data_IF_060122790884
#
_entry.id   IF_060122790884
#
_cell.length_a   1.000
_cell.length_b   1.000
_cell.length_c   1.000
_cell.angle_alpha   90.00
_cell.angle_beta   90.00
_cell.angle_gamma   90.00
#
_symmetry.space_group_name_H-M   'P 1'
#
loop_
_entity.id
_entity.type
_entity.pdbx_description
1 polymer ?
#
# COMPACT_ATOMS: atom_id res chain seq x y z
N UNK A 1 26.35 -4.16 20.82
CA UNK A 1 26.26 -5.75 21.48
C UNK A 1 27.04 -5.84 22.89
N UNK A 2 28.35 -4.56 23.56
CA UNK A 2 28.77 -4.63 24.73
C UNK A 2 27.12 -3.98 25.23
N UNK A 3 26.91 -2.67 24.72
CA UNK A 3 26.25 -2.07 25.92
C UNK A 3 24.77 -2.85 26.51
N UNK A 4 23.81 -3.74 25.07
CA UNK A 4 22.84 -4.28 25.48
C UNK A 4 23.35 -5.06 26.46
N UNK A 5 24.36 -5.56 26.50
CA UNK A 5 25.00 -7.22 27.68
C UNK A 5 24.87 -6.23 28.97
N UNK A 6 25.50 -4.84 28.93
CA UNK A 6 26.02 -4.04 30.53
C UNK A 6 24.43 -3.81 30.44
N UNK A 7 23.50 -4.02 29.97
CA UNK A 7 21.94 -3.33 30.62
C UNK A 7 21.33 -4.07 31.10
N UNK A 8 21.35 -5.67 30.73
CA UNK A 8 20.89 -7.18 31.15
C UNK A 8 21.50 -7.33 32.37
N UNK A 9 21.41 -7.04 33.41
CA UNK A 9 21.40 -7.32 34.98
C UNK A 9 20.97 -8.34 35.85
N UNK A 10 19.79 -9.02 35.13
CA UNK A 10 19.45 -9.90 36.02
C UNK A 10 18.00 -11.02 34.99
N UNK A 11 17.35 -11.60 35.52
CA UNK A 11 16.62 -13.00 34.82
C UNK A 11 15.36 -11.91 34.48
N UNK A 12 15.65 -10.92 34.69
CA UNK A 12 13.74 -10.33 34.43
C UNK A 12 14.29 -10.48 32.13
N UNK A 13 12.31 -10.06 32.10
CA UNK A 13 12.46 -9.89 30.68
C UNK A 13 12.50 -8.58 29.94
N UNK A 14 13.85 -8.39 29.57
CA UNK A 14 13.85 -7.23 28.42
C UNK A 14 13.21 -7.27 27.30
N UNK A 15 12.79 -5.74 27.08
CA UNK A 15 12.51 -5.51 25.55
C UNK A 15 13.23 -5.16 25.01
N UNK A 16 13.73 -5.03 23.84
CA UNK A 16 14.19 -4.28 23.04
C UNK A 16 13.98 -3.72 21.50
N UNK A 17 13.51 -2.69 21.43
CA UNK A 17 13.10 -1.26 20.33
C UNK A 17 14.01 -1.11 19.82
N UNK A 18 14.10 -1.31 18.26
CA UNK A 18 15.01 -1.01 17.24
C UNK A 18 14.16 -0.30 16.08
N UNK A 19 14.46 1.01 15.56
CA UNK A 19 13.40 1.74 15.05
C UNK A 19 14.22 1.52 13.92
N UNK A 20 13.70 1.51 12.50
CA UNK A 20 14.34 1.81 10.94
C UNK A 20 15.50 1.45 11.19
N UNK A 21 15.68 -0.36 11.57
CA UNK A 21 16.91 -0.79 11.17
C UNK A 21 17.40 -0.91 10.25
N UNK A 22 16.57 -1.16 8.99
CA UNK A 22 17.47 -0.56 7.66
C UNK A 22 18.80 0.33 7.33
N UNK A 23 18.75 1.33 8.55
CA UNK A 23 19.48 2.00 8.51
C UNK A 23 20.95 1.94 9.23
N UNK A 24 21.25 0.89 9.65
CA UNK A 24 22.22 -0.16 10.49
C UNK A 24 23.05 -0.72 9.38
N UNK A 25 24.02 -0.64 8.85
CA UNK A 25 24.69 -1.64 8.39
C UNK A 25 24.89 -2.69 9.24
N UNK A 26 24.66 -3.65 8.81
CA UNK A 26 24.79 -5.31 9.26
C UNK A 26 24.03 -5.70 10.09
N UNK A 27 22.58 -4.93 10.74
CA UNK A 27 21.87 -5.20 11.49
C UNK A 27 21.52 -6.66 11.84
N UNK A 28 21.18 -7.50 10.06
CA UNK A 28 21.42 -9.03 10.63
C UNK A 28 22.24 -10.02 11.57
N UNK A 29 23.53 -9.75 11.65
CA UNK A 29 24.29 -10.13 12.61
C UNK A 29 23.85 -9.27 13.86
N UNK A 30 23.67 -7.87 14.28
CA UNK A 30 23.13 -7.66 15.58
C UNK A 30 21.67 -8.41 16.13
N UNK A 31 20.81 -8.15 15.33
CA UNK A 31 19.50 -9.19 15.58
C UNK A 31 19.66 -10.36 15.79
N UNK A 32 20.58 -11.21 15.19
CA UNK A 32 21.12 -12.78 15.03
C UNK A 32 22.07 -12.83 16.78
N UNK A 33 22.59 -11.97 17.09
CA UNK A 33 23.15 -11.97 18.42
C UNK A 33 21.59 -11.79 19.54
N UNK A 34 21.12 -10.61 19.35
CA UNK A 34 20.26 -10.34 20.38
C UNK A 34 19.38 -11.63 21.16
N UNK A 35 18.81 -11.83 19.56
CA UNK A 35 17.84 -13.28 19.35
C UNK A 35 17.82 -14.54 20.10
N UNK A 36 18.69 -14.93 20.04
CA UNK A 36 19.76 -15.57 21.03
C UNK A 36 19.96 -15.20 22.75
N UNK A 37 19.35 -14.09 23.41
CA UNK A 37 19.50 -14.28 24.64
C UNK A 37 18.33 -14.43 25.36
N UNK A 38 18.20 -15.33 26.43
CA UNK A 38 16.95 -15.95 26.62
C UNK A 38 15.85 -15.34 27.29
N UNK A 39 16.18 -14.15 27.82
CA UNK A 39 15.55 -13.22 28.57
C UNK A 39 14.86 -12.18 27.38
N UNK A 40 15.35 -11.58 26.75
CA UNK A 40 15.14 -10.76 25.60
C UNK A 40 14.37 -11.02 24.36
N UNK A 41 13.05 -10.16 24.68
CA UNK A 41 12.44 -10.01 23.61
C UNK A 41 12.42 -8.90 22.68
N UNK A 42 12.87 -9.06 20.62
CA UNK A 42 13.26 -8.04 20.65
C UNK A 42 12.16 -7.69 19.47
N UNK A 43 11.65 -6.14 19.23
CA UNK A 43 11.19 -5.66 18.52
C UNK A 43 11.76 -4.76 17.19
N UNK A 44 11.23 -4.82 15.90
CA UNK A 44 11.99 -3.78 15.29
C UNK A 44 11.11 -3.39 14.14
N UNK A 45 11.25 -2.47 13.99
CA UNK A 45 10.70 -1.51 12.56
C UNK A 45 11.72 -0.84 11.54
N UNK A 46 10.55 -1.16 10.47
CA UNK A 46 11.05 -0.86 9.10
C UNK A 46 9.87 0.11 8.29
N UNK A 47 10.48 0.75 7.44
CA UNK A 47 9.69 1.56 6.64
C UNK A 47 9.50 1.16 4.99
N UNK A 48 10.07 -0.48 4.84
CA UNK A 48 10.47 -0.62 3.67
C UNK A 48 9.81 -2.29 3.52
N UNK A 49 9.55 -2.65 2.28
CA UNK A 49 8.61 -3.85 2.46
C UNK A 49 9.90 -4.68 2.11
N UNK A 50 10.65 -3.94 0.84
CA UNK A 50 11.82 -5.05 -0.06
C UNK A 50 12.93 -5.54 1.43
N UNK A 51 12.88 -4.74 2.88
CA UNK A 51 13.80 -5.03 3.65
C UNK A 51 13.14 -5.95 4.60
N UNK A 52 12.00 -6.21 4.44
CA UNK A 52 11.16 -7.46 5.05
C UNK A 52 11.25 -8.55 4.42
N UNK A 53 11.76 -8.64 3.05
CA UNK A 53 10.85 -9.77 1.79
C UNK A 53 11.82 -10.47 1.90
N UNK A 54 13.06 -10.61 1.78
CA UNK A 54 13.87 -11.31 1.36
C UNK A 54 15.04 -11.90 2.14
N UNK A 55 16.00 -11.41 2.37
CA UNK A 55 17.47 -11.68 3.44
C UNK A 55 16.98 -11.83 5.06
N UNK A 56 15.66 -10.77 5.18
CA UNK A 56 15.42 -10.24 6.98
C UNK A 56 14.48 -11.71 7.34
N UNK A 57 13.66 -11.92 6.02
CA UNK A 57 12.11 -13.17 6.23
C UNK A 57 13.28 -14.60 6.28
N UNK A 58 14.19 -14.62 4.99
CA UNK A 58 14.46 -16.03 4.92
C UNK A 58 15.21 -16.45 6.35
N UNK A 59 15.84 -15.66 6.82
CA UNK A 59 16.81 -15.85 8.04
C UNK A 59 15.81 -15.79 9.55
N UNK A 60 14.81 -15.15 9.24
CA UNK A 60 14.11 -14.99 10.60
C UNK A 60 12.37 -15.89 10.75
N UNK A 61 12.18 -15.97 9.12
CA UNK A 61 11.33 -16.83 9.22
C UNK A 61 10.62 -17.94 10.38
N UNK A 62 11.35 -18.32 11.13
CA UNK A 62 11.09 -19.62 11.88
C UNK A 62 11.13 -18.73 13.43
N UNK A 63 11.75 -17.46 13.40
CA UNK A 63 12.27 -16.76 14.41
C UNK A 63 11.11 -15.84 14.95
N UNK A 64 10.39 -14.68 14.38
CA UNK A 64 9.50 -13.55 15.13
C UNK A 64 8.25 -13.48 13.48
N UNK A 65 7.52 -13.13 14.13
CA UNK A 65 6.01 -12.79 13.31
C UNK A 65 6.13 -10.93 12.94
N UNK A 66 5.60 -11.54 11.85
CA UNK A 66 5.86 -9.83 11.19
C UNK A 66 4.09 -9.10 11.15
N UNK A 67 4.02 -8.19 11.82
CA UNK A 67 2.82 -7.13 12.03
C UNK A 67 2.89 -5.93 10.92
N UNK A 68 1.76 -6.20 9.74
CA UNK A 68 1.66 -4.76 8.90
C UNK A 68 1.04 -3.55 9.24
N UNK A 69 1.39 -2.65 9.84
CA UNK A 69 0.84 -1.37 10.40
C UNK A 69 0.36 -0.22 9.04
N UNK A 70 -1.06 -0.35 9.12
CA UNK A 70 -1.80 -0.05 8.52
C UNK A 70 -2.06 1.68 9.31
N UNK A 71 -2.42 2.73 8.32
CA UNK A 71 -3.24 3.66 8.89
C UNK A 71 -4.65 3.38 9.39
N UNK A 72 -5.12 4.42 10.70
CA UNK A 72 -6.90 3.98 11.10
C UNK A 72 -7.76 3.61 10.15
N UNK A 73 -8.05 2.39 10.34
CA UNK A 73 -10.08 1.83 9.29
C UNK A 73 -10.45 2.72 10.02
N UNK A 74 -11.36 2.96 8.83
CA UNK A 74 -13.01 3.52 9.59
C UNK A 74 -13.39 3.42 10.80
N UNK A 75 -13.40 2.36 11.09
CA UNK A 75 -13.93 2.27 12.72
C UNK A 75 -13.02 2.13 13.51
N UNK A 76 -11.40 2.34 13.83
CA UNK A 76 -11.02 2.70 14.34
C UNK A 76 -10.79 4.10 14.31
N UNK A 77 -10.86 5.16 13.21
CA UNK A 77 -10.64 6.57 13.32
C UNK A 77 -12.09 7.06 14.16
N UNK A 78 -13.11 6.46 13.80
CA UNK A 78 -14.63 6.50 14.08
C UNK A 78 -14.36 6.64 15.67
N UNK A 79 -13.44 5.36 16.50
CA UNK A 79 -13.48 5.40 18.08
C UNK A 79 -12.98 6.82 18.72
N UNK A 80 -12.43 7.15 17.83
CA UNK A 80 -11.45 8.49 18.96
C UNK A 80 -11.96 10.21 18.48
N UNK A 81 -12.88 9.88 16.98
CA UNK A 81 -13.10 11.15 16.26
C UNK A 81 -14.95 11.51 17.27
N UNK A 82 -14.47 12.88 17.71
CA UNK A 82 -15.84 13.60 18.38
C UNK A 82 -16.58 14.03 18.03
N UNK A 83 -16.69 14.31 16.56
CA UNK A 83 -17.72 14.89 15.96
C UNK A 83 -18.67 13.85 15.41
N UNK A 84 -19.96 14.51 14.39
CA UNK A 84 -21.08 13.42 14.09
C UNK A 84 -20.45 12.20 12.97
N UNK A 85 -21.09 11.29 12.76
CA UNK A 85 -20.56 10.18 12.38
C UNK A 85 -20.60 10.49 10.46
N UNK A 86 -21.40 11.42 9.76
CA UNK A 86 -21.39 11.31 8.71
C UNK A 86 -19.98 13.12 8.58
N UNK A 87 -19.71 13.70 9.55
CA UNK A 87 -18.64 14.81 9.43
C UNK A 87 -17.42 13.78 9.54
N UNK A 88 -17.07 12.57 10.04
CA UNK A 88 -16.51 11.96 10.60
C UNK A 88 -15.58 10.96 9.20
N UNK A 89 -17.03 10.78 8.38
CA UNK A 89 -17.15 10.13 7.12
C UNK A 89 -15.93 11.35 6.05
N UNK A 90 -16.47 12.04 5.95
CA UNK A 90 -16.38 13.14 4.98
C UNK A 90 -14.41 13.57 5.23
N UNK A 91 -14.32 13.95 6.93
CA UNK A 91 -13.04 14.07 6.98
C UNK A 91 -11.96 12.82 6.73
N UNK A 92 -12.53 11.32 6.85
CA UNK A 92 -11.95 10.41 6.56
C UNK A 92 -11.29 10.29 4.90
N UNK A 93 -12.67 10.29 4.28
CA UNK A 93 -12.56 10.41 3.01
C UNK A 93 -11.50 11.30 2.42
N UNK A 94 -11.36 12.60 2.85
CA UNK A 94 -10.52 13.47 2.73
C UNK A 94 -9.10 13.30 2.96
N UNK A 95 -8.45 12.96 4.42
CA UNK A 95 -7.59 13.23 4.77
C UNK A 95 -6.76 11.91 5.01
N UNK A 96 -8.00 11.08 5.12
CA UNK A 96 -7.66 9.59 5.28
C UNK A 96 -7.50 9.16 6.82
N UNK A 97 -6.67 7.82 7.01
CA UNK A 97 -6.50 7.54 8.13
C UNK A 97 -5.27 7.45 9.24
N UNK A 98 -4.69 8.63 8.94
CA UNK A 98 -3.09 8.97 9.44
C UNK A 98 -3.46 9.28 11.05
N UNK A 99 -2.97 8.89 12.28
CA UNK A 99 -3.41 9.12 13.26
C UNK A 99 -3.36 10.78 13.50
N UNK A 100 -2.15 11.21 13.17
CA UNK A 100 -2.10 12.36 13.50
C UNK A 100 -3.02 13.49 13.33
N UNK A 101 -3.77 13.12 12.26
CA UNK A 101 -4.94 14.46 11.37
C UNK A 101 -5.93 14.07 12.23
N UNK A 102 -6.37 13.72 12.73
CA UNK A 102 -7.52 13.82 14.58
C UNK A 102 -7.00 15.16 15.21
N UNK A 103 -5.37 15.17 15.42
CA UNK A 103 -4.83 16.24 16.32
C UNK A 103 -4.86 17.63 15.28
N UNK A 104 -5.08 17.69 14.37
CA UNK A 104 -4.73 18.95 13.28
C UNK A 104 -6.23 19.67 13.67
N UNK A 105 -6.76 20.72 13.73
CA UNK A 105 -8.08 21.29 13.97
C UNK A 105 -8.46 21.70 12.76
N UNK A 106 -7.07 23.18 12.20
CA UNK A 106 -7.33 22.98 11.03
C UNK A 106 -7.26 22.64 9.41
N UNK A 107 -8.13 22.74 8.56
CA UNK A 107 -8.13 21.86 6.92
C UNK A 107 -7.16 22.46 6.58
N UNK A 108 -7.19 23.37 6.06
CA UNK A 108 -5.44 23.87 5.66
C UNK A 108 -4.40 23.15 6.30
N UNK A 109 -4.12 23.18 7.73
CA UNK A 109 -3.05 22.87 8.29
C UNK A 109 -2.63 21.25 7.92
N UNK A 110 -3.94 20.58 8.21
CA UNK A 110 -4.15 19.05 7.78
C UNK A 110 -3.70 18.91 5.87
N UNK A 111 -4.20 19.69 5.13
CA UNK A 111 -3.75 19.62 3.63
C UNK A 111 -2.06 20.19 3.36
N UNK A 112 -1.78 20.76 4.17
CA UNK A 112 0.15 21.39 4.31
C UNK A 112 0.75 20.34 4.47
N UNK A 113 -0.06 19.62 6.00
CA UNK A 113 0.70 18.73 6.76
C UNK A 113 1.13 17.07 5.86
N UNK A 114 0.14 16.73 4.96
CA UNK A 114 -0.23 15.63 3.96
C UNK A 114 0.59 15.93 2.81
N UNK A 115 0.34 16.88 2.30
CA UNK A 115 1.67 17.40 1.02
C UNK A 115 3.03 17.39 1.36
N UNK A 116 3.65 17.93 2.79
CA UNK A 116 4.80 17.95 3.38
C UNK A 116 4.88 16.26 3.56
N UNK A 117 4.44 15.68 4.05
CA UNK A 117 4.28 14.12 4.65
C UNK A 117 5.09 13.61 2.88
N UNK A 118 4.07 14.05 2.03
CA UNK A 118 4.06 13.20 0.76
C UNK A 118 5.50 13.43 0.08
N UNK A 119 5.81 14.94 -0.46
CA UNK A 119 6.84 15.08 -0.63
C UNK A 119 8.03 15.10 0.35
N UNK A 120 8.24 15.42 1.15
CA UNK A 120 9.79 15.80 1.77
C UNK A 120 10.07 14.25 2.66
N UNK A 121 9.33 13.54 3.09
CA UNK A 121 9.50 12.07 3.52
C UNK A 121 9.09 11.03 2.39
N UNK A 122 7.71 10.92 2.12
CA UNK A 122 7.72 9.77 0.93
C UNK A 122 8.81 9.84 -0.16
N UNK A 123 8.64 10.91 -0.99
CA UNK A 123 9.21 11.26 -2.39
C UNK A 123 10.83 11.44 -1.93
N UNK A 124 11.29 12.08 -1.44
CA UNK A 124 12.80 12.25 -1.27
C UNK A 124 13.28 11.15 -0.61
N UNK A 125 12.63 10.03 0.20
CA UNK A 125 13.17 9.37 0.97
C UNK A 125 13.35 8.07 -0.31
N UNK A 126 12.56 8.11 -1.24
CA UNK A 126 12.32 6.80 -2.46
C UNK A 126 12.99 7.59 -3.17
N UNK A 127 12.97 8.66 -3.58
CA UNK A 127 14.55 9.29 -4.76
C UNK A 127 15.55 9.11 -4.37
N UNK A 128 16.28 9.34 -2.88
CA UNK A 128 17.14 9.08 -2.06
C UNK A 128 17.57 7.86 -2.52
N UNK A 129 16.93 6.97 -1.66
CA UNK A 129 17.10 5.52 -1.59
C UNK A 129 17.42 4.90 -3.14
N UNK A 130 16.78 4.85 -3.90
CA UNK A 130 16.77 4.40 -4.86
C UNK A 130 18.03 5.34 -6.23
N UNK A 131 18.49 6.28 -5.72
CA UNK A 131 19.16 7.38 -6.20
C UNK A 131 18.64 8.01 -7.85
N UNK A 132 16.96 8.38 -7.64
CA UNK A 132 16.08 8.93 -9.01
C UNK A 132 16.67 9.93 -9.38
N UNK A 133 17.65 9.98 -10.61
CA UNK A 133 17.71 11.46 -10.94
C UNK A 133 16.90 12.29 -11.35
N UNK A 134 15.88 11.57 -12.36
CA UNK A 134 14.60 12.16 -12.91
C UNK A 134 13.48 12.49 -11.97
N UNK A 135 13.54 13.01 -10.50
CA UNK A 135 12.23 12.84 -9.58
C UNK A 135 11.19 13.59 -10.52
N UNK A 136 10.96 14.52 -11.16
CA UNK A 136 9.94 14.88 -11.66
C UNK A 136 9.45 13.79 -12.91
N UNK A 137 9.99 12.82 -13.60
CA UNK A 137 9.32 11.65 -14.31
C UNK A 137 8.56 11.05 -12.80
N UNK A 138 9.40 10.98 -11.61
CA UNK A 138 8.51 10.48 -10.64
C UNK A 138 6.98 10.75 -10.40
N UNK A 139 7.31 12.59 -10.20
CA UNK A 139 6.10 13.01 -9.91
C UNK A 139 5.46 12.80 -10.73
N UNK A 140 5.69 13.18 -11.84
CA UNK A 140 4.51 12.86 -12.98
C UNK A 140 4.06 11.58 -13.37
N UNK A 141 4.36 10.50 -13.04
CA UNK A 141 3.94 9.65 -12.99
C UNK A 141 2.84 9.26 -11.71
N UNK A 142 3.39 9.80 -10.41
CA UNK A 142 2.36 9.51 -9.17
C UNK A 142 1.13 10.58 -9.93
N UNK A 143 0.98 11.33 -10.35
CA UNK A 143 0.05 12.40 -10.76
C UNK A 143 -0.99 11.67 -11.65
N UNK A 144 -0.42 10.79 -12.69
CA UNK A 144 -1.06 9.71 -13.84
C UNK A 144 -1.81 8.60 -12.49
N UNK A 145 -0.87 7.91 -11.61
CA UNK A 145 -1.64 6.95 -10.75
C UNK A 145 -2.71 7.02 -9.93
N UNK A 146 -2.49 8.56 -9.49
CA UNK A 146 -3.34 8.82 -8.77
C UNK A 146 -4.50 9.40 -9.40
N UNK A 147 -4.73 9.54 -10.52
CA UNK A 147 -6.20 10.06 -11.28
C UNK A 147 -6.63 8.85 -12.03
N UNK A 148 -5.99 7.33 -12.27
CA UNK A 148 -6.50 6.31 -12.14
C UNK A 148 -6.06 5.21 -11.40
N UNK A 149 -6.44 5.42 -9.74
CA UNK A 149 -6.56 4.54 -8.77
C UNK A 149 -7.76 3.76 -9.55
N UNK A 150 -8.11 2.69 -9.02
CA UNK A 150 -9.07 1.20 -9.24
C UNK A 150 -9.16 1.24 -10.82
N UNK A 151 -8.57 1.88 -12.08
CA UNK A 151 -8.71 1.76 -12.84
C UNK A 151 -7.53 0.19 -13.33
N UNK A 152 -7.90 -0.41 -14.24
CA UNK A 152 -6.81 -1.85 -14.68
C UNK A 152 -5.60 -0.98 -15.51
N UNK A 153 -4.45 -1.10 -15.23
CA UNK A 153 -3.68 0.13 -16.19
C UNK A 153 -1.90 -0.94 -15.84
N UNK A 154 -1.54 -0.97 -16.56
CA UNK A 154 0.26 -1.70 -17.04
C UNK A 154 1.04 -0.43 -17.53
N UNK A 155 2.58 -1.04 -17.25
CA UNK A 155 3.68 0.14 -17.84
C UNK A 155 3.54 0.51 -18.88
N UNK A 156 2.74 -0.22 -19.67
CA UNK A 156 2.34 0.02 -21.42
C UNK A 156 1.68 1.40 -21.53
N UNK A 157 0.23 0.50 -20.96
CA UNK A 157 -0.75 1.80 -20.64
C UNK A 157 -0.14 3.32 -20.05
N UNK A 158 0.73 2.97 -18.97
CA UNK A 158 1.13 4.24 -18.60
C UNK A 158 2.01 4.99 -19.19
N UNK A 159 3.06 4.12 -19.93
CA UNK A 159 3.94 4.73 -21.24
C UNK A 159 3.01 5.80 -21.97
N UNK A 160 2.10 4.91 -22.77
CA UNK A 160 1.28 6.11 -23.59
C UNK A 160 0.90 7.17 -23.10
N UNK A 161 0.07 6.89 -21.90
CA UNK A 161 -0.80 7.81 -20.77
C UNK A 161 0.59 9.09 -20.48
N UNK A 162 1.48 8.67 -20.18
CA UNK A 162 3.31 9.35 -19.86
C UNK A 162 3.22 10.26 -21.31
N UNK A 163 3.13 9.71 -22.81
CA UNK A 163 3.91 10.44 -23.53
C UNK A 163 2.63 11.66 -24.17
N UNK A 164 1.25 11.19 -24.25
CA UNK A 164 0.04 11.85 -24.66
C UNK A 164 0.11 12.83 -23.46
N UNK A 165 0.38 12.94 -22.45
CA UNK A 165 -0.25 13.74 -21.29
C UNK A 165 1.22 14.79 -21.52
N UNK A 166 1.96 14.12 -21.28
CA UNK A 166 3.28 15.36 -20.82
C UNK A 166 4.18 15.67 -21.54
N UNK A 167 4.18 15.27 -22.86
CA UNK A 167 4.62 15.40 -24.40
C UNK A 167 6.33 14.74 -24.40
N UNK A 168 6.71 13.24 -23.11
CA UNK A 168 7.73 12.75 -23.01
C UNK A 168 7.76 11.55 -23.08
N UNK A 169 8.56 10.78 -22.97
CA UNK A 169 8.85 9.45 -23.23
C UNK A 169 9.68 8.95 -22.29
N UNK A 170 9.07 7.86 -21.48
CA UNK A 170 9.35 7.07 -20.55
C UNK A 170 9.30 6.03 -20.94
N UNK A 171 10.31 4.80 -20.47
CA UNK A 171 10.58 3.66 -20.89
C UNK A 171 9.59 2.71 -20.34
N UNK A 172 9.19 1.46 -20.71
CA UNK A 172 8.33 0.71 -20.08
C UNK A 172 8.87 0.29 -18.52
N UNK A 173 9.91 -0.41 -18.58
CA UNK A 173 11.38 -0.42 -17.81
C UNK A 173 11.25 0.45 -16.46
N UNK A 174 11.52 1.44 -16.91
CA UNK A 174 11.71 2.67 -15.66
C UNK A 174 10.37 2.77 -15.16
N UNK A 175 9.10 2.84 -15.97
CA UNK A 175 7.87 2.99 -15.17
C UNK A 175 7.64 1.55 -14.41
N UNK A 176 7.75 0.38 -14.62
CA UNK A 176 7.67 -0.88 -13.92
C UNK A 176 8.50 -0.72 -12.55
N UNK A 177 9.70 -0.37 -12.36
CA UNK A 177 10.45 0.32 -11.61
C UNK A 177 10.39 0.82 -10.77
N UNK A 178 9.68 2.47 -11.38
CA UNK A 178 9.11 2.96 -10.34
C UNK A 178 7.50 2.73 -9.28
N UNK A 179 6.80 2.18 -10.07
CA UNK A 179 6.03 1.19 -9.51
C UNK A 179 6.35 0.17 -8.27
N UNK A 180 7.53 -0.77 -8.84
CA UNK A 180 8.05 -1.23 -8.05
C UNK A 180 8.45 -0.55 -6.32
N UNK A 181 9.28 0.84 -6.95
CA UNK A 181 9.76 1.36 -5.72
C UNK A 181 8.39 2.06 -4.57
N UNK A 182 7.41 2.43 -5.31
CA UNK A 182 6.18 2.96 -4.47
C UNK A 182 5.68 1.72 -3.91
N UNK A 183 5.73 0.63 -4.49
CA UNK A 183 4.99 -0.69 -3.91
C UNK A 183 5.64 -0.78 -2.56
N UNK A 184 7.00 -0.96 -2.85
CA UNK A 184 8.16 -1.40 -1.60
C UNK A 184 7.80 -0.40 -0.29
N UNK A 185 7.60 0.57 -0.45
CA UNK A 185 7.83 2.05 0.10
C UNK A 185 6.08 1.78 0.76
N UNK A 186 5.17 1.45 0.50
CA UNK A 186 4.09 1.03 0.99
C UNK A 186 3.08 2.44 0.28
N UNK A 187 3.27 2.86 -0.42
CA UNK A 187 3.00 3.93 -1.04
C UNK A 187 1.64 4.03 -2.07
N UNK A 188 1.57 2.66 -2.78
CA UNK A 188 0.61 2.01 -3.16
C UNK A 188 0.43 0.56 -3.12
N UNK A 189 -0.65 0.34 -3.14
CA UNK A 189 -0.59 -1.23 -3.62
C UNK A 189 -0.63 -1.98 -4.81
N UNK A 190 -1.42 -3.01 -5.16
CA UNK A 190 -1.94 -3.67 -6.40
C UNK A 190 -2.57 -4.95 -6.03
N UNK A 191 -3.86 -4.50 -7.04
CA UNK A 191 -4.70 -5.76 -7.26
C UNK A 191 -4.45 -6.84 -7.96
N UNK A 192 -4.05 -7.31 -7.59
CA UNK A 192 -3.87 -9.02 -9.15
C UNK A 192 -5.59 -8.73 -9.91
N UNK A 193 -5.34 -9.03 -10.93
CA UNK A 193 -7.08 -9.12 -11.57
C UNK A 193 -6.61 -10.71 -11.95
N UNK A 194 -7.79 -11.23 -11.56
CA UNK A 194 -7.80 -12.90 -11.88
C UNK A 194 -9.26 -13.01 -13.12
N UNK A 195 -8.08 -13.41 -14.10
CA UNK A 195 -8.65 -13.99 -14.89
C UNK A 195 -9.75 -15.03 -15.01
N UNK A 196 -10.74 -14.97 -14.80
CA UNK A 196 -11.60 -16.70 -14.52
C UNK A 196 -11.89 -17.14 -15.98
N UNK A 197 -11.57 -15.81 -17.04
CA UNK A 197 -11.43 -15.78 -18.70
C UNK A 197 -11.12 -14.83 -19.30
N UNK A 198 -9.86 -14.58 -19.60
CA UNK A 198 -9.90 -13.65 -20.70
C UNK A 198 -10.14 -12.26 -21.04
N UNK A 199 -9.44 -11.36 -20.90
CA UNK A 199 -9.35 -9.65 -21.75
C UNK A 199 -10.27 -8.69 -22.04
N UNK A 200 -10.10 -8.07 -21.24
CA UNK A 200 -10.57 -6.48 -22.07
C UNK A 200 -11.78 -5.47 -20.87
N UNK A 201 -11.78 -4.22 -20.76
CA UNK A 201 -11.77 -3.03 -21.10
C UNK A 201 -12.11 -2.13 -20.08
N UNK A 202 -11.53 -0.35 -20.01
CA UNK A 202 -11.78 0.85 -19.36
C UNK A 202 -12.71 0.91 -18.90
N UNK A 203 -12.44 1.63 -17.59
CA UNK A 203 -13.54 3.21 -17.00
C UNK A 203 -13.19 4.01 -17.18
N UNK A 204 -14.20 5.21 -17.20
CA UNK A 204 -13.80 6.93 -16.89
C UNK A 204 -13.70 6.93 -15.72
N UNK A 205 -12.56 8.16 -15.12
CA UNK A 205 -12.85 8.86 -13.54
C UNK A 205 -14.09 9.33 -13.11
N UNK A 206 -14.70 8.67 -12.42
CA UNK A 206 -15.84 9.02 -11.27
C UNK A 206 -15.58 9.04 -10.02
N UNK A 207 -16.44 9.88 -8.84
CA UNK A 207 -15.99 9.64 -7.95
C UNK A 207 -16.29 7.94 -6.93
N UNK A 208 -16.24 6.85 -7.99
CA UNK A 208 -16.80 5.63 -7.70
C UNK A 208 -15.29 5.21 -7.06
N UNK A 209 -14.34 5.52 -7.64
CA UNK A 209 -12.94 5.04 -7.64
C UNK A 209 -12.31 5.41 -5.92
N UNK A 210 -12.57 6.63 -5.60
CA UNK A 210 -12.45 6.66 -4.09
C UNK A 210 -12.97 6.11 -2.93
N UNK A 211 -14.25 6.00 -3.52
CA UNK A 211 -14.85 4.73 -2.44
C UNK A 211 -14.42 3.13 -2.55
N UNK A 212 -14.31 3.05 -3.83
CA UNK A 212 -13.02 1.43 -4.30
C UNK A 212 -12.51 1.15 -3.70
N UNK A 213 -11.00 2.53 -3.48
CA UNK A 213 -9.97 2.25 -2.97
C UNK A 213 -10.44 2.60 -1.47
N UNK A 214 -11.33 2.93 -1.04
CA UNK A 214 -11.49 3.06 0.39
C UNK A 214 -11.78 1.53 0.97
N UNK A 215 -12.97 0.49 0.12
CA UNK A 215 -13.32 -0.72 0.22
C UNK A 215 -12.18 -1.78 0.29
N UNK A 216 -11.23 -1.39 -0.99
CA UNK A 216 -9.99 -1.88 -0.92
C UNK A 216 -9.07 -2.02 0.39
N UNK A 217 -8.74 -0.72 1.09
CA UNK A 217 -7.91 -0.84 1.95
C UNK A 217 -8.88 -1.19 3.21
N UNK A 218 -9.89 -1.00 4.01
CA UNK A 218 -10.39 -1.38 4.90
C UNK A 218 -10.43 -3.26 4.81
N UNK A 219 -10.45 -3.75 3.40
CA UNK A 219 -10.81 -5.41 3.07
C UNK A 219 -9.28 -5.48 3.57
N UNK A 220 -8.46 -4.95 2.89
CA UNK A 220 -6.98 -5.21 3.29
C UNK A 220 -6.57 -5.04 5.09
N UNK A 221 -7.06 -4.14 5.45
CA UNK A 221 -6.86 -4.07 7.14
C UNK A 221 -7.50 -5.47 7.68
N UNK A 222 -8.68 -5.62 7.42
CA UNK A 222 -9.16 -6.82 8.14
C UNK A 222 -8.70 -8.36 7.68
N UNK A 223 -7.46 -8.25 7.05
CA UNK A 223 -6.42 -9.73 6.69
C UNK A 223 -7.44 -10.17 5.31
N UNK A 224 -7.75 -9.41 4.73
CA UNK A 224 -8.15 -10.61 3.36
C UNK A 224 -7.54 -10.23 2.02
N UNK A 225 -6.97 -11.13 1.60
CA UNK A 225 -6.29 -10.99 0.04
C UNK A 225 -7.57 -11.00 -0.63
N UNK A 226 -7.31 -9.34 -1.62
CA UNK A 226 -8.22 -8.97 -1.84
C UNK A 226 -8.13 -8.66 -4.07
N UNK A 227 -8.52 -8.67 -4.54
CA UNK A 227 -8.62 -9.22 -6.05
C UNK A 227 -9.85 -8.57 -6.87
N UNK A 228 -9.69 -8.25 -8.13
CA UNK A 228 -10.96 -7.57 -9.08
C UNK A 228 -11.20 -8.79 -9.46
N UNK A 229 -12.52 -9.26 -9.67
CA UNK A 229 -13.22 -10.74 -10.41
C UNK A 229 -13.80 -10.07 -11.70
N UNK A 230 -13.49 -10.77 -12.69
CA UNK A 230 -14.35 -10.69 -14.39
C UNK A 230 -14.90 -11.88 -14.17
N UNK A 231 -16.27 -11.61 -14.88
CA UNK A 231 -16.89 -12.65 -15.65
C UNK A 231 -17.45 -12.32 -17.09
N UNK A 232 -16.91 -13.35 -17.60
CA UNK A 232 -17.58 -13.56 -19.25
C UNK A 232 -18.70 -14.04 -19.12
N UNK A 233 -19.93 -13.58 -19.73
CA UNK A 233 -20.51 -14.29 -20.21
C UNK A 233 -21.09 -14.31 -21.96
N UNK A 234 -21.12 -15.10 -22.31
CA UNK A 234 -21.25 -15.51 -23.54
C UNK A 234 -23.27 -15.26 -23.88
N UNK A 235 -23.76 -14.22 -24.37
CA UNK A 235 -24.81 -14.14 -24.90
C UNK A 235 -25.17 -14.10 -26.19
N UNK A 236 -26.81 -14.33 -27.01
CA UNK A 236 -26.94 -13.67 -28.00
C UNK A 236 -27.94 -12.90 -28.40
N UNK A 237 -27.46 -12.08 -29.10
CA UNK A 237 -28.11 -10.33 -29.39
C UNK A 237 -29.61 -11.00 -30.40
N UNK A 238 -30.54 -9.97 -30.47
CA UNK A 238 -31.74 -10.44 -31.48
C UNK A 238 -31.53 -10.50 -32.86
N UNK A 239 -30.28 -10.67 -33.58
CA UNK A 239 -29.99 -11.27 -34.75
C UNK A 239 -29.23 -12.42 -34.77
N UNK A 240 -29.19 -12.96 -33.49
CA UNK A 240 -28.88 -14.60 -33.26
C UNK A 240 -27.08 -14.24 -33.37
N UNK A 241 -26.54 -13.33 -33.21
CA UNK A 241 -24.96 -13.40 -32.85
C UNK A 241 -24.81 -13.57 -31.95
N UNK A 242 -23.81 -13.94 -31.61
CA UNK A 242 -23.02 -14.26 -30.34
C UNK A 242 -22.12 -13.33 -29.68
N UNK A 243 -22.40 -12.81 -28.65
CA UNK A 243 -22.16 -11.34 -28.15
C UNK A 243 -21.51 -11.98 -26.86
N UNK A 244 -20.14 -11.44 -26.25
CA UNK A 244 -19.42 -11.80 -25.15
C UNK A 244 -19.50 -10.61 -24.07
N UNK A 245 -20.28 -10.59 -23.26
CA UNK A 245 -20.62 -9.20 -22.28
C UNK A 245 -19.52 -9.90 -21.38
N UNK A 246 -18.59 -8.65 -20.83
CA UNK A 246 -17.99 -8.90 -19.76
C UNK A 246 -18.55 -8.31 -18.30
N UNK A 247 -18.52 -8.53 -17.45
CA UNK A 247 -19.11 -7.79 -16.01
C UNK A 247 -17.90 -8.10 -15.37
N UNK A 248 -17.57 -7.25 -14.34
CA UNK A 248 -16.41 -6.81 -13.12
C UNK A 248 -17.39 -6.63 -11.96
N UNK A 249 -16.34 -7.90 -10.72
CA UNK A 249 -16.60 -7.95 -9.58
C UNK A 249 -15.91 -7.02 -9.13
N UNK A 250 -16.07 -5.82 -8.25
CA UNK A 250 -15.14 -4.97 -7.49
C UNK A 250 -14.14 -5.85 -6.93
N UNK A 251 -14.37 -6.04 -5.95
CA UNK A 251 -13.17 -6.93 -5.33
C UNK A 251 -14.07 -8.46 -4.89
N UNK A 252 -12.79 -9.52 -5.33
CA UNK A 252 -12.33 -10.98 -4.76
C UNK A 252 -12.03 -11.25 -3.83
N UNK A 253 -12.45 -11.40 -2.56
CA UNK A 253 -11.69 -11.36 -1.14
C UNK A 253 -11.76 -12.30 -0.65
N UNK A 254 -10.80 -13.20 -0.53
CA UNK A 254 -10.39 -14.55 0.21
C UNK A 254 -9.67 -14.29 1.37
N UNK A 255 -9.82 -14.70 2.37
CA UNK A 255 -9.54 -15.27 3.84
C UNK A 255 -10.09 -16.63 4.15
N UNK A 256 -8.42 -17.28 4.41
CA UNK A 256 -8.65 -18.59 4.59
C UNK A 256 -9.09 -19.49 3.50
N UNK A 257 -10.16 -20.42 4.15
CA UNK A 257 -10.77 -21.13 2.76
C UNK A 257 -11.94 -20.53 2.32
N UNK A 258 -12.43 -19.18 2.96
CA UNK A 258 -13.54 -18.49 2.01
C UNK A 258 -13.34 -17.55 1.11
N UNK A 259 -13.97 -17.62 0.38
CA UNK A 259 -14.26 -16.61 -0.87
C UNK A 259 -15.60 -15.40 -0.78
N UNK A 260 -15.15 -14.64 -0.88
CA UNK A 260 -16.57 -13.31 -0.80
C UNK A 260 -16.27 -12.51 -2.58
N UNK A 261 -17.73 -12.03 -2.68
CA UNK A 261 -17.51 -11.70 -3.92
C UNK A 261 -18.46 -10.16 -3.59
N UNK A 262 -17.92 -9.16 -3.50
CA UNK A 262 -18.40 -7.65 -3.53
C UNK A 262 -18.91 -6.78 -4.76
N UNK A 263 -19.49 -5.95 -4.12
CA UNK A 263 -20.05 -5.03 -5.32
C UNK A 263 -20.26 -3.81 -4.57
N UNK A 264 -19.29 -2.88 -4.96
CA UNK A 264 -19.44 -1.60 -4.32
C UNK A 264 -21.08 -0.77 -5.66
N UNK A 265 -21.54 -0.53 -4.69
CA UNK A 265 -23.08 0.37 -5.30
C UNK A 265 -22.78 1.66 -5.73
#
# INVERSE_FOLDING_TARGET
>A
MPYLKEQIVDAGVYYVLLDEVQLLSGFVVVLNSVIRMENVDVYVTGSNAKFLSKDVITEFRVRGDEIHMFPLGFSEFMSVYSGPRHDGWDEYMLYGGLPIILNIEEPKEKIDFLKSLFEETYISDIAGRHKIRKRAELDDLLNILSSSIGSLTNPNKLSATFKSIKKKTISNATIARYIEYLSDSFLIDSAVRHDINARLNFRQLDETHTMENLIFNELKIRGFNVDVGIVAVNSTDSEGRSIRKQYEIDFVCNKGYKRYYIQSA
#
